data_IF_182858945367
#
_entry.id   IF_182858945367
#
_cell.length_a   1.000
_cell.length_b   1.000
_cell.length_c   1.000
_cell.angle_alpha   90.00
_cell.angle_beta   90.00
_cell.angle_gamma   90.00
#
_symmetry.space_group_name_H-M   'P 1'
#
loop_
_entity.id
_entity.type
_entity.pdbx_description
1 polymer ?
#
# COMPACT_ATOMS: atom_id res chain seq x y z
N UNK A 1 -8.50 47.18 39.73
CA UNK A 1 -7.45 46.43 39.02
C UNK A 1 -6.64 45.29 39.37
N UNK A 2 -6.60 44.78 40.15
CA UNK A 2 -5.96 43.80 40.70
C UNK A 2 -6.42 42.51 40.08
N UNK A 3 -7.47 42.04 40.81
CA UNK A 3 -8.52 40.66 40.50
C UNK A 3 -8.47 40.39 39.28
N UNK A 4 -8.63 41.76 38.38
CA UNK A 4 -9.33 41.59 37.43
C UNK A 4 -7.32 41.35 35.94
N UNK A 5 -6.52 41.61 36.69
CA UNK A 5 -5.14 41.21 36.04
C UNK A 5 -4.96 39.74 36.38
N UNK A 6 -5.31 39.67 37.71
CA UNK A 6 -5.35 37.73 37.99
C UNK A 6 -6.15 37.19 37.54
N UNK A 7 -7.40 37.34 36.56
CA UNK A 7 -8.09 36.59 36.14
C UNK A 7 -7.41 36.27 34.66
N UNK A 8 -7.18 37.71 34.09
CA UNK A 8 -6.31 37.51 32.58
C UNK A 8 -5.17 36.90 33.05
N UNK A 9 -4.27 37.09 33.98
CA UNK A 9 -2.95 35.82 33.93
C UNK A 9 -3.36 34.40 34.45
N UNK A 10 -4.54 34.44 35.20
CA UNK A 10 -4.58 32.87 35.04
C UNK A 10 -5.20 32.28 33.58
N UNK A 11 -6.19 33.32 33.18
CA UNK A 11 -7.03 32.61 31.59
C UNK A 11 -4.98 32.53 30.94
N UNK A 12 -4.68 33.48 30.47
CA UNK A 12 -3.21 33.00 29.61
C UNK A 12 -2.56 32.16 29.95
N UNK A 13 -2.54 31.26 31.53
CA UNK A 13 -1.97 30.15 31.85
C UNK A 13 -2.75 29.08 30.86
N UNK A 14 -3.95 29.17 31.49
CA UNK A 14 -4.58 28.02 30.77
C UNK A 14 -4.56 27.95 29.07
N UNK A 15 -4.58 29.18 28.23
CA UNK A 15 -4.47 29.25 26.95
C UNK A 15 -3.06 28.57 26.73
N UNK A 16 -1.84 29.11 27.48
CA UNK A 16 -0.50 28.38 27.08
C UNK A 16 0.07 27.02 27.59
N UNK A 17 -0.85 26.40 28.40
CA UNK A 17 -0.54 25.16 28.99
C UNK A 17 -1.45 24.44 27.45
N UNK A 18 -3.12 25.08 27.57
CA UNK A 18 -3.56 24.21 26.19
C UNK A 18 -2.94 24.16 25.04
N UNK A 19 -2.30 25.51 24.49
CA UNK A 19 -1.67 25.47 23.37
C UNK A 19 -0.21 24.47 23.25
N UNK A 20 0.39 24.58 24.37
CA UNK A 20 1.63 23.36 24.48
C UNK A 20 0.93 21.98 24.62
N UNK A 21 -0.12 21.23 24.96
CA UNK A 21 -0.37 20.49 25.17
C UNK A 21 -0.85 20.20 23.03
N UNK A 22 -1.70 20.68 23.03
CA UNK A 22 -2.19 20.70 21.07
C UNK A 22 -0.86 20.76 20.81
N UNK A 23 0.03 21.63 20.92
CA UNK A 23 1.39 21.36 19.68
C UNK A 23 2.03 19.84 20.23
N UNK A 24 1.81 19.01 21.07
CA UNK A 24 2.96 17.92 21.76
C UNK A 24 1.88 16.92 21.05
N UNK A 25 0.34 16.86 21.39
CA UNK A 25 -0.65 16.23 20.68
C UNK A 25 -0.36 16.11 19.17
N UNK A 26 -0.57 17.65 18.30
CA UNK A 26 -0.03 17.77 16.48
C UNK A 26 0.98 17.16 16.23
N UNK A 27 2.29 16.95 17.11
CA UNK A 27 3.63 16.43 16.47
C UNK A 27 3.52 15.19 16.98
N UNK A 28 3.05 14.52 17.88
CA UNK A 28 3.14 12.99 18.42
C UNK A 28 2.29 12.44 17.03
N UNK A 29 1.53 12.77 16.69
CA UNK A 29 -0.02 12.48 15.07
C UNK A 29 0.83 12.94 14.54
N UNK A 30 2.00 13.73 14.07
CA UNK A 30 2.70 13.76 12.96
C UNK A 30 3.89 12.27 12.98
N UNK A 31 3.93 12.09 13.98
CA UNK A 31 5.82 11.11 14.00
C UNK A 31 4.21 10.07 13.74
N UNK A 32 3.35 9.56 14.33
CA UNK A 32 2.52 8.46 14.09
C UNK A 32 1.86 8.41 12.91
N UNK A 33 1.70 9.37 11.72
CA UNK A 33 1.42 9.19 10.53
C UNK A 33 2.42 8.97 9.80
N UNK A 34 3.34 9.31 9.90
CA UNK A 34 4.76 9.09 9.20
C UNK A 34 5.33 7.21 9.45
N UNK A 35 4.81 6.63 10.16
CA UNK A 35 5.13 5.37 10.65
C UNK A 35 3.95 4.31 9.75
N UNK A 36 4.07 3.32 9.76
CA UNK A 36 3.44 2.35 9.25
C UNK A 36 2.20 1.72 10.37
N UNK A 37 0.68 1.96 10.09
CA UNK A 37 -0.16 1.95 10.99
C UNK A 37 0.00 0.67 12.03
N UNK A 38 -0.20 0.25 13.48
CA UNK A 38 -0.16 -0.66 14.04
C UNK A 38 -1.10 -1.78 13.63
N UNK A 39 -1.78 -1.64 13.14
CA UNK A 39 -2.62 -2.66 12.20
C UNK A 39 -1.78 -3.36 11.17
N UNK A 40 -1.09 -2.71 10.10
CA UNK A 40 -0.25 -3.27 9.18
C UNK A 40 0.89 -3.83 9.99
N UNK A 41 1.52 -3.56 10.88
CA UNK A 41 2.88 -4.17 11.63
C UNK A 41 1.90 -5.46 12.52
N UNK A 42 1.08 -5.62 12.97
CA UNK A 42 0.55 -6.18 13.88
C UNK A 42 -0.14 -7.36 13.13
N UNK A 43 -0.54 -7.52 11.84
CA UNK A 43 -0.87 -8.37 11.05
C UNK A 43 0.02 -9.58 10.99
N UNK A 44 -0.97 -10.74 11.04
CA UNK A 44 -0.04 -11.84 10.21
C UNK A 44 0.22 -12.02 9.11
N UNK A 45 -0.06 -11.19 8.17
CA UNK A 45 0.32 -11.16 6.48
C UNK A 45 1.79 -10.05 6.75
N UNK A 46 1.87 -9.30 7.39
CA UNK A 46 2.98 -8.43 7.20
C UNK A 46 3.52 -8.89 7.74
N UNK A 47 3.90 -9.61 9.29
CA UNK A 47 4.68 -10.61 9.83
C UNK A 47 5.59 -12.04 9.30
N UNK A 48 3.95 -12.26 8.48
CA UNK A 48 4.95 -13.49 7.27
C UNK A 48 5.81 -12.94 6.76
N UNK A 49 5.74 -11.50 5.90
CA UNK A 49 6.18 -11.12 5.03
C UNK A 49 7.41 -10.94 4.97
N UNK A 50 7.73 -9.77 6.61
CA UNK A 50 8.68 -9.45 6.54
C UNK A 50 9.91 -10.77 7.43
N UNK A 51 9.43 -11.49 8.13
CA UNK A 51 10.22 -12.64 8.78
C UNK A 51 10.53 -13.94 6.88
N UNK A 52 10.06 -13.61 5.94
CA UNK A 52 10.46 -14.20 5.01
C UNK A 52 11.30 -13.41 4.38
N UNK A 53 11.39 -11.77 3.97
CA UNK A 53 12.25 -10.98 4.10
C UNK A 53 13.56 -10.91 4.59
N UNK A 54 13.38 -10.81 6.00
CA UNK A 54 14.47 -11.17 7.00
C UNK A 54 15.39 -12.98 6.13
N UNK A 55 14.45 -13.94 6.20
CA UNK A 55 15.20 -15.29 5.48
C UNK A 55 15.69 -15.00 4.19
N UNK A 56 15.81 -14.01 3.67
CA UNK A 56 16.51 -13.98 2.47
C UNK A 56 17.42 -12.99 2.54
N UNK A 57 18.07 -12.17 3.87
CA UNK A 57 19.31 -11.82 4.33
C UNK A 57 19.07 -10.38 4.26
N UNK A 58 17.88 -9.97 3.77
CA UNK A 58 17.51 -8.80 4.44
C UNK A 58 17.00 -8.15 6.14
N UNK A 59 18.11 -7.67 6.68
CA UNK A 59 17.87 -6.48 7.65
C UNK A 59 16.81 -5.34 7.44
N UNK A 60 15.75 -5.87 7.86
CA UNK A 60 15.01 -4.29 7.91
C UNK A 60 13.69 -5.04 9.08
N UNK A 61 13.73 -3.74 9.80
CA UNK A 61 12.29 -3.63 10.85
C UNK A 61 11.02 -2.93 10.20
N UNK A 62 10.30 -2.76 11.33
CA UNK A 62 8.98 -2.26 10.74
C UNK A 62 9.38 -1.09 10.98
N UNK A 63 10.11 -0.32 11.72
CA UNK A 63 10.49 1.11 12.03
C UNK A 63 11.25 1.91 10.79
N UNK A 64 11.69 0.62 10.06
CA UNK A 64 12.32 1.40 8.98
C UNK A 64 11.64 2.13 7.70
N UNK A 65 10.67 1.56 8.06
CA UNK A 65 9.78 2.18 7.00
C UNK A 65 8.59 3.19 7.37
N UNK A 66 9.21 4.54 6.21
CA UNK A 66 8.53 5.83 5.92
C UNK A 66 7.69 6.25 4.98
N UNK A 67 6.56 7.34 5.62
CA UNK A 67 5.27 7.51 4.12
C UNK A 67 5.48 8.61 3.69
N UNK A 68 5.67 8.27 2.30
CA UNK A 68 6.69 9.25 1.55
C UNK A 68 5.29 9.45 0.48
N UNK A 69 4.34 8.96 0.11
CA UNK A 69 3.62 9.55 -0.66
C UNK A 69 1.81 9.09 -0.10
N UNK A 70 1.38 9.91 -0.06
CA UNK A 70 -0.52 9.67 0.23
C UNK A 70 -0.94 10.23 -1.32
N UNK A 71 -2.07 9.26 -1.78
CA UNK A 71 -2.17 9.66 -3.16
C UNK A 71 -3.74 8.90 -2.94
N UNK A 72 -4.96 9.44 -3.55
CA UNK A 72 -5.64 8.53 -4.08
C UNK A 72 -6.15 7.07 -4.88
N UNK A 73 -6.49 6.63 -4.34
CA UNK A 73 -6.34 4.83 -5.22
C UNK A 73 -7.12 5.01 -6.35
N UNK A 74 -8.61 5.85 -5.83
CA UNK A 74 -9.40 5.80 -7.61
C UNK A 74 -9.11 7.00 -8.45
N UNK A 75 -8.62 6.71 -9.13
CA UNK A 75 -8.60 7.94 -10.65
C UNK A 75 -9.47 7.27 -11.55
N UNK A 76 -10.62 7.98 -12.06
CA UNK A 76 -11.99 7.59 -12.91
C UNK A 76 -11.36 6.96 -13.83
N UNK A 77 -10.21 7.11 -14.65
CA UNK A 77 -9.72 6.09 -15.64
C UNK A 77 -9.51 5.25 -15.67
N UNK A 78 -9.45 4.48 -14.06
CA UNK A 78 -8.77 2.80 -13.81
C UNK A 78 -9.76 2.03 -13.18
N UNK A 79 -10.73 2.74 -13.00
CA UNK A 79 -12.05 1.95 -12.24
C UNK A 79 -13.12 1.16 -13.15
N UNK A 80 -13.47 0.62 -13.32
CA UNK A 80 -15.19 0.35 -13.88
C UNK A 80 -15.72 -0.42 -13.05
N UNK A 81 -16.91 0.52 -13.07
CA UNK A 81 -18.23 -0.24 -11.99
C UNK A 81 -19.19 -0.72 -12.68
N UNK A 82 -19.53 -1.98 -12.10
CA UNK A 82 -20.75 -2.35 -13.00
C UNK A 82 -21.56 -2.43 -11.76
N UNK A 83 -23.35 -2.20 -12.44
CA UNK A 83 -24.71 -3.23 -11.26
C UNK A 83 -23.83 -4.61 -11.40
N UNK A 84 -24.54 -5.46 -10.42
CA UNK A 84 -24.93 -6.45 -9.92
C UNK A 84 -26.29 -7.04 -11.14
N UNK A 85 -27.32 -5.90 -11.07
CA UNK A 85 -29.04 -5.99 -11.90
C UNK A 85 -28.39 -6.57 -13.60
N UNK A 86 -27.48 -6.13 -13.80
CA UNK A 86 -26.89 -6.07 -15.14
C UNK A 86 -27.03 -7.44 -15.67
N UNK A 87 -27.98 -7.58 -16.59
CA UNK A 87 -27.83 -9.46 -17.12
C UNK A 87 -26.66 -10.06 -17.52
N UNK A 88 -26.48 -11.03 -16.74
CA UNK A 88 -25.30 -11.77 -17.11
C UNK A 88 -23.65 -11.72 -16.39
N UNK A 89 -23.72 -10.25 -15.45
CA UNK A 89 -22.52 -9.78 -14.50
C UNK A 89 -22.45 -10.56 -13.57
N UNK A 90 -23.76 -11.30 -12.88
CA UNK A 90 -23.62 -11.77 -11.37
C UNK A 90 -23.27 -13.11 -11.58
N UNK A 91 -23.13 -13.76 -13.21
CA UNK A 91 -22.62 -15.24 -13.70
C UNK A 91 -21.20 -14.56 -13.95
N UNK A 92 -20.67 -13.77 -14.53
CA UNK A 92 -19.34 -13.26 -15.18
C UNK A 92 -18.81 -13.28 -13.54
N UNK A 93 -19.31 -12.25 -12.68
CA UNK A 93 -18.50 -12.46 -11.40
C UNK A 93 -18.02 -13.71 -10.23
N UNK A 94 -19.12 -14.74 -10.62
CA UNK A 94 -19.10 -15.76 -9.93
C UNK A 94 -18.01 -16.69 -10.97
N UNK A 95 -17.95 -16.82 -11.63
CA UNK A 95 -16.97 -17.72 -12.83
C UNK A 95 -15.44 -16.41 -12.90
N UNK A 96 -15.44 -15.36 -12.73
CA UNK A 96 -13.97 -15.02 -12.55
C UNK A 96 -13.54 -15.13 -11.23
N UNK A 97 -14.21 -15.49 -10.06
CA UNK A 97 -13.87 -15.77 -8.58
C UNK A 97 -13.41 -17.04 -8.69
N UNK A 98 -13.95 -17.93 -9.22
CA UNK A 98 -13.76 -19.24 -9.13
C UNK A 98 -12.67 -19.19 -10.31
N UNK A 99 -12.43 -18.90 -11.11
CA UNK A 99 -11.05 -18.72 -12.45
C UNK A 99 -9.62 -18.85 -11.48
N UNK A 100 -10.35 -17.73 -10.21
CA UNK A 100 -8.99 -17.08 -10.03
C UNK A 100 -8.71 -17.61 -8.29
N UNK A 101 -9.36 -18.74 -8.02
CA UNK A 101 -9.28 -19.42 -6.60
C UNK A 101 -8.17 -20.19 -6.76
N UNK A 102 -6.92 -20.32 -5.78
CA UNK A 102 -5.67 -21.05 -5.51
C UNK A 102 -4.83 -20.39 -6.66
N UNK A 103 -4.39 -19.52 -7.50
CA UNK A 103 -3.78 -18.84 -8.21
C UNK A 103 -2.85 -18.37 -7.73
N UNK A 104 -1.33 -18.86 -7.52
CA UNK A 104 -0.39 -17.77 -6.74
C UNK A 104 -0.65 -16.46 -7.37
N UNK A 105 -0.17 -15.89 -5.92
CA UNK A 105 -0.54 -14.26 -6.60
C UNK A 105 -1.67 -13.76 -6.38
N UNK A 106 -3.10 -14.33 -6.51
CA UNK A 106 -3.92 -14.00 -6.10
C UNK A 106 -4.48 -13.83 -4.72
N UNK A 107 -5.00 -12.90 -4.33
CA UNK A 107 -5.40 -13.08 -2.81
C UNK A 107 -6.54 -13.13 -2.64
N UNK A 108 -7.53 -13.42 -1.86
CA UNK A 108 -9.20 -12.97 -1.51
C UNK A 108 -9.29 -12.32 -0.50
N UNK A 109 -10.80 -10.89 -0.42
CA UNK A 109 -10.45 -10.75 0.65
C UNK A 109 -10.95 -11.90 1.53
N UNK A 110 -10.87 -11.18 2.94
CA UNK A 110 -12.15 -12.53 4.05
C UNK A 110 -13.20 -12.29 4.46
N UNK A 111 -14.38 -12.15 2.95
CA UNK A 111 -15.00 -12.16 2.81
C UNK A 111 -15.54 -12.81 1.17
N UNK A 112 -14.22 -13.63 0.76
CA UNK A 112 -14.64 -14.31 -0.58
C UNK A 112 -15.25 -13.86 -1.40
N UNK A 113 -15.48 -12.55 -1.55
CA UNK A 113 -16.24 -11.44 -2.67
C UNK A 113 -15.21 -10.91 -3.52
N UNK A 114 -13.94 -10.79 -3.28
CA UNK A 114 -13.41 -9.63 -4.12
C UNK A 114 -11.98 -10.48 -3.67
N UNK A 115 -10.79 -10.25 -4.86
CA UNK A 115 -9.43 -10.67 -4.92
C UNK A 115 -8.50 -9.40 -5.33
N UNK A 116 -7.34 -9.35 -5.03
CA UNK A 116 -5.76 -8.90 -5.60
C UNK A 116 -5.16 -9.94 -6.74
N UNK A 117 -5.11 -9.49 -7.91
CA UNK A 117 -4.55 -10.32 -8.32
C UNK A 117 -3.18 -9.07 -8.96
N UNK A 118 -2.17 -9.75 -8.52
CA UNK A 118 -0.40 -9.13 -8.51
C UNK A 118 0.81 -9.71 -9.14
N UNK A 119 -0.09 -10.83 -10.17
CA UNK A 119 0.65 -11.78 -10.87
C UNK A 119 1.60 -11.13 -11.61
N UNK A 120 2.88 -11.48 -11.58
CA UNK A 120 3.74 -10.66 -12.94
C UNK A 120 3.73 -11.38 -13.98
N UNK A 121 2.48 -11.51 -14.92
CA UNK A 121 2.34 -12.30 -16.05
C UNK A 121 1.61 -11.20 -17.09
N UNK A 122 1.22 -11.41 -17.98
CA UNK A 122 0.40 -10.77 -18.95
C UNK A 122 -0.71 -11.31 -18.87
N UNK A 123 -2.00 -9.84 -18.87
CA UNK A 123 -3.07 -10.87 -18.50
C UNK A 123 -3.54 -10.32 -19.19
N UNK A 124 -3.67 -10.32 -20.53
CA UNK A 124 -4.58 -9.72 -21.34
C UNK A 124 -4.47 -8.18 -21.91
N UNK A 125 -5.24 -7.82 -20.61
CA UNK A 125 -5.62 -5.85 -20.33
C UNK A 125 -4.91 -5.58 -19.33
N UNK A 126 -4.02 -6.29 -18.53
CA UNK A 126 -3.64 -5.88 -17.30
C UNK A 126 -1.46 -6.37 -17.85
N UNK A 127 -0.69 -5.28 -17.47
CA UNK A 127 0.45 -5.67 -17.38
C UNK A 127 1.56 -6.12 -16.48
N UNK A 128 2.27 -7.10 -16.36
CA UNK A 128 2.84 -7.50 -15.60
C UNK A 128 3.56 -7.09 -13.84
N UNK A 129 3.50 -5.42 -14.46
CA UNK A 129 3.76 -4.64 -13.53
C UNK A 129 2.16 -3.66 -12.41
N UNK A 130 1.16 -4.48 -12.94
CA UNK A 130 -0.10 -4.06 -12.57
C UNK A 130 -0.58 -4.62 -11.28
N UNK A 131 -1.67 -4.21 -10.79
CA UNK A 131 -2.10 -5.02 -9.75
C UNK A 131 -3.72 -4.43 -9.67
N UNK A 132 -4.56 -5.32 -10.08
CA UNK A 132 -5.72 -5.44 -10.28
C UNK A 132 -6.55 -5.81 -8.63
N UNK A 133 -7.64 -5.22 -8.44
CA UNK A 133 -9.02 -5.24 -7.52
C UNK A 133 -10.12 -5.86 -8.39
N UNK A 134 -10.55 -7.14 -7.96
CA UNK A 134 -11.95 -7.53 -8.79
C UNK A 134 -12.62 -8.39 -7.62
N UNK A 135 -13.91 -7.68 -7.76
CA UNK A 135 -15.30 -8.18 -6.58
C UNK A 135 -16.05 -7.24 -6.55
N UNK A 136 -17.14 -8.05 -5.72
CA UNK A 136 -18.30 -7.40 -5.33
C UNK A 136 -18.04 -6.23 -4.17
N UNK A 137 -18.70 -5.27 -4.66
CA UNK A 137 -18.94 -4.26 -3.15
C UNK A 137 -20.05 -3.78 -3.16
N UNK A 138 -21.37 -4.58 -2.09
CA UNK A 138 -22.55 -4.00 -2.09
C UNK A 138 -23.19 -4.70 -2.79
N UNK A 139 -23.75 -3.56 -4.06
CA UNK A 139 -24.78 -3.88 -5.24
C UNK A 139 -24.40 -3.88 -6.60
N UNK A 140 -22.71 -3.42 -6.75
CA UNK A 140 -21.89 -3.04 -7.21
C UNK A 140 -20.72 -4.21 -7.58
N UNK A 141 -19.76 -4.42 -8.66
CA UNK A 141 -18.96 -5.05 -9.03
C UNK A 141 -17.77 -3.71 -9.24
N UNK A 142 -16.91 -4.22 -8.65
CA UNK A 142 -15.67 -3.09 -9.02
C UNK A 142 -14.30 -4.07 -10.03
N UNK A 143 -13.95 -3.31 -10.96
CA UNK A 143 -12.94 -3.73 -11.38
C UNK A 143 -11.80 -2.78 -11.86
N UNK A 144 -10.72 -2.24 -10.56
CA UNK A 144 -10.00 -1.36 -10.84
C UNK A 144 -8.42 -2.01 -10.79
N UNK A 145 -7.24 -1.34 -11.63
CA UNK A 145 -6.50 -1.18 -11.98
C UNK A 145 -5.77 -0.63 -10.43
N UNK A 146 -5.39 -0.52 -9.39
CA UNK A 146 -4.64 0.13 -8.16
C UNK A 146 -3.50 0.57 -8.08
N UNK A 147 -2.97 -0.56 -8.80
CA UNK A 147 -1.53 -0.20 -8.42
C UNK A 147 -0.58 -0.71 -10.06
N UNK A 148 -0.10 0.34 -10.75
CA UNK A 148 0.83 0.31 -11.55
C UNK A 148 2.26 1.17 -11.10
N UNK A 149 3.50 -0.01 -11.14
CA UNK A 149 4.39 0.09 -10.78
C UNK A 149 5.59 0.24 -12.09
N UNK A 150 6.66 0.88 -11.62
CA UNK A 150 7.57 1.85 -12.90
C UNK A 150 8.37 0.50 -13.25
N UNK A 151 8.05 0.03 -14.47
CA UNK A 151 9.15 -0.82 -15.47
C UNK A 151 10.66 -0.62 -15.27
N UNK A 152 10.67 0.76 -15.49
CA UNK A 152 12.28 1.48 -15.45
C UNK A 152 12.85 1.35 -14.10
N UNK A 153 11.65 0.93 -13.02
CA UNK A 153 12.76 1.06 -11.31
C UNK A 153 12.87 -0.73 -11.36
N UNK A 154 12.51 -1.63 -12.31
CA UNK A 154 12.48 -2.94 -12.07
C UNK A 154 11.58 -3.46 -11.18
N UNK A 155 10.50 -2.71 -11.01
CA UNK A 155 9.87 -2.89 -9.90
C UNK A 155 8.68 -4.44 -10.23
N UNK A 156 8.76 -4.78 -8.83
CA UNK A 156 8.19 -5.95 -8.24
C UNK A 156 7.21 -6.25 -7.23
N UNK A 157 6.22 -6.85 -7.45
CA UNK A 157 4.39 -6.71 -6.34
C UNK A 157 5.12 -8.14 -6.03
N UNK A 158 5.71 -8.16 -4.38
CA UNK A 158 6.05 -9.28 -3.94
C UNK A 158 4.91 -10.13 -3.14
N UNK A 159 3.99 -9.42 -2.18
CA UNK A 159 2.52 -10.10 -1.30
C UNK A 159 2.18 -9.09 -1.45
N UNK A 160 0.76 -9.72 -1.78
CA UNK A 160 -0.57 -8.75 -1.44
C UNK A 160 -1.08 -9.25 0.34
N UNK A 161 -2.13 -8.60 0.75
CA UNK A 161 -2.98 -9.32 1.99
C UNK A 161 -3.69 -8.58 2.09
N UNK A 162 -4.73 -8.68 2.54
CA UNK A 162 -6.39 -7.91 3.36
C UNK A 162 -5.86 -7.69 5.13
N UNK A 163 -6.18 -7.05 5.03
CA UNK A 163 -6.97 -6.55 6.91
C UNK A 163 -7.97 -6.39 7.30
N UNK A 164 -8.40 -6.19 6.73
CA UNK A 164 -9.96 -6.90 6.45
C UNK A 164 -10.78 -6.23 5.17
N UNK A 165 -12.19 -6.27 5.17
CA UNK A 165 -12.87 -6.10 3.38
C UNK A 165 -12.19 -5.10 2.57
N UNK A 166 -11.99 -3.97 3.17
CA UNK A 166 -12.00 -2.59 2.86
C UNK A 166 -10.13 -2.43 3.06
N UNK A 167 -9.53 -2.49 3.81
CA UNK A 167 -8.36 -2.31 3.61
C UNK A 167 -6.93 -3.71 3.52
N UNK A 168 -5.89 -3.47 2.63
CA UNK A 168 -5.11 -3.94 2.02
C UNK A 168 -4.18 -3.67 1.95
N UNK A 169 -2.72 -4.58 1.70
CA UNK A 169 -1.73 -3.96 2.30
C UNK A 169 -0.93 -4.90 0.81
N UNK A 170 -0.12 -4.07 -0.44
CA UNK A 170 0.90 -4.97 -1.15
C UNK A 170 2.35 -4.20 -1.32
N UNK A 171 2.93 -5.21 -0.95
CA UNK A 171 4.60 -4.80 -0.99
C UNK A 171 4.67 -5.08 -2.53
N UNK A 172 5.84 -3.80 -2.56
CA UNK A 172 6.35 -3.68 -3.75
C UNK A 172 8.37 -3.62 -3.73
N UNK A 173 8.74 -4.34 -4.47
CA UNK A 173 10.63 -3.85 -4.21
C UNK A 173 10.48 -2.78 -5.59
N UNK A 174 11.45 -1.90 -5.71
CA UNK A 174 11.51 -1.17 -6.20
C UNK A 174 13.00 -0.61 -6.22
N UNK A 175 13.30 -0.31 -7.33
CA UNK A 175 14.84 0.89 -7.95
C UNK A 175 14.20 2.00 -7.02
N UNK A 176 15.57 2.59 -5.92
CA UNK A 176 15.47 4.30 -5.48
C UNK A 176 15.64 4.89 -6.78
N UNK A 177 15.31 4.96 -7.65
CA UNK A 177 14.99 5.98 -8.87
C UNK A 177 13.70 7.12 -8.78
N UNK A 178 14.02 7.89 -8.93
CA UNK A 178 13.06 9.34 -9.52
C UNK A 178 12.12 8.47 -10.83
N UNK A 179 11.01 8.36 -10.70
CA UNK A 179 10.16 7.63 -11.88
C UNK A 179 10.31 8.36 -12.97
N UNK A 180 10.23 9.66 -12.89
CA UNK A 180 10.51 10.71 -13.93
C UNK A 180 11.22 11.19 -14.59
N UNK A 181 12.44 10.81 -13.86
CA UNK A 181 13.62 11.03 -14.21
C UNK A 181 13.95 10.48 -15.60
N UNK A 182 14.39 10.26 -16.40
CA UNK A 182 14.51 10.05 -18.22
C UNK A 182 16.26 9.66 -18.38
N UNK A 183 17.10 10.22 -17.22
CA UNK A 183 18.47 9.89 -17.65
C UNK A 183 19.03 9.03 -16.27
N UNK A 184 17.85 8.11 -15.51
CA UNK A 184 18.26 7.34 -14.82
C UNK A 184 19.04 6.45 -15.50
N UNK A 185 20.15 5.83 -14.86
CA UNK A 185 20.87 4.69 -15.23
C UNK A 185 20.42 3.39 -15.31
N UNK A 186 20.17 2.72 -16.43
CA UNK A 186 20.28 1.19 -16.35
C UNK A 186 19.80 0.57 -15.89
N UNK A 187 19.46 -0.51 -15.01
CA UNK A 187 19.83 -1.37 -14.33
C UNK A 187 19.18 -2.88 -14.50
N UNK A 188 19.76 -3.75 -15.10
CA UNK A 188 19.72 -4.73 -15.35
C UNK A 188 19.08 -5.80 -14.17
N UNK A 189 18.22 -6.49 -14.06
CA UNK A 189 17.76 -7.31 -13.31
C UNK A 189 18.87 -8.09 -12.38
N UNK A 190 19.79 -8.61 -13.42
CA UNK A 190 21.19 -9.55 -12.79
C UNK A 190 22.99 -8.55 -12.60
N UNK A 191 21.70 -7.41 -12.30
CA UNK A 191 23.03 -6.56 -11.89
C UNK A 191 22.63 -6.02 -10.41
N UNK A 192 23.83 -5.65 -9.57
CA UNK A 192 23.58 -4.96 -8.19
C UNK A 192 23.30 -3.84 -8.27
N UNK A 193 22.01 -3.45 -8.00
CA UNK A 193 21.30 -2.05 -7.53
C UNK A 193 21.03 -1.70 -6.48
N UNK A 194 20.42 -0.38 -6.21
CA UNK A 194 20.20 -0.02 -5.08
C UNK A 194 18.56 -0.05 -5.27
N UNK A 195 18.18 -0.64 -4.16
CA UNK A 195 16.42 -1.05 -4.28
C UNK A 195 16.00 -0.38 -2.94
N UNK A 196 14.58 -0.24 -2.40
CA UNK A 196 13.98 -0.60 -1.71
C UNK A 196 13.02 -1.36 -1.43
N UNK A 197 12.08 -1.26 -0.14
CA UNK A 197 10.89 -2.42 0.04
C UNK A 197 9.90 -1.01 0.35
N UNK A 198 8.44 -1.14 -0.51
CA UNK A 198 7.69 -0.45 -0.74
C UNK A 198 6.20 -0.95 -0.33
N UNK A 199 5.64 -0.89 1.34
CA UNK A 199 4.20 -0.75 1.33
C UNK A 199 3.07 0.65 1.19
N UNK A 200 2.35 -0.05 0.33
CA UNK A 200 1.12 0.14 -0.16
C UNK A 200 0.00 -0.30 0.74
N UNK A 201 -0.36 0.67 1.53
CA UNK A 201 -1.83 0.42 2.27
C UNK A 201 -2.80 0.97 1.51
N UNK A 202 -3.81 0.40 1.03
CA UNK A 202 -4.65 0.67 0.37
C UNK A 202 -6.13 0.69 0.72
N UNK A 203 -6.83 1.82 1.25
CA UNK A 203 -8.01 2.06 2.06
C UNK A 203 -9.27 2.47 1.16
N UNK A 204 -9.97 1.60 0.94
CA UNK A 204 -11.45 1.65 0.13
C UNK A 204 -12.14 2.62 0.43
N UNK A 205 -12.25 2.61 1.49
CA UNK A 205 -13.48 3.24 2.60
C UNK A 205 -12.90 4.72 2.75
N UNK A 206 -11.67 4.98 2.56
CA UNK A 206 -11.47 6.58 2.51
C UNK A 206 -10.92 7.10 1.25
N UNK A 207 -10.71 6.24 0.28
CA UNK A 207 -10.40 5.91 -1.00
C UNK A 207 -8.68 7.10 -1.05
N UNK A 208 -8.16 6.38 -0.17
CA UNK A 208 -6.81 6.52 0.03
C UNK A 208 -5.78 5.51 0.13
N UNK A 209 -4.73 5.74 -0.40
CA UNK A 209 -3.10 4.96 -0.38
C UNK A 209 -2.47 5.53 0.18
N UNK A 210 -1.52 4.65 1.44
CA UNK A 210 -0.43 5.27 1.72
C UNK A 210 0.47 4.70 1.01
N UNK A 211 2.12 5.43 1.19
CA UNK A 211 3.07 4.46 0.58
C UNK A 211 3.81 4.64 1.41
N UNK A 212 4.46 3.63 2.09
CA UNK A 212 5.65 3.66 3.11
C UNK A 212 6.59 3.21 2.56
N UNK A 213 8.15 3.38 2.64
CA UNK A 213 9.44 3.11 1.89
C UNK A 213 10.38 2.53 3.37
N UNK A 214 11.02 1.58 2.78
CA UNK A 214 12.09 1.55 3.81
C UNK A 214 13.29 1.92 3.44
N UNK A 215 14.20 1.75 4.25
CA UNK A 215 15.86 2.19 4.51
C UNK A 215 16.41 1.17 2.83
N UNK A 216 17.22 2.11 1.92
CA UNK A 216 17.97 1.40 0.70
C UNK A 216 18.60 0.31 1.17
N UNK A 217 18.73 -0.42 0.24
CA UNK A 217 19.90 -1.78 0.36
C UNK A 217 20.04 -1.31 -0.99
N UNK A 218 21.02 -2.91 -1.48
CA UNK A 218 21.94 -3.17 -2.65
C UNK A 218 21.71 -4.34 -2.63
N UNK A 219 21.42 -4.88 -4.14
CA UNK A 219 21.14 -6.07 -4.28
C UNK A 219 21.00 -7.07 -5.81
N UNK A 220 21.14 -7.64 -6.29
CA UNK A 220 20.64 -7.96 -7.41
C UNK A 220 19.20 -8.68 -7.51
N UNK A 221 18.68 -8.26 -7.81
CA UNK A 221 17.27 -8.33 -8.11
C UNK A 221 16.52 -10.06 -8.40
N UNK A 222 17.41 -10.77 -9.13
CA UNK A 222 16.76 -12.06 -9.69
C UNK A 222 17.45 -12.91 -8.08
N UNK A 223 18.26 -12.43 -7.99
CA UNK A 223 18.81 -13.33 -6.12
C UNK A 223 17.64 -13.39 -5.17
N UNK A 224 16.63 -12.57 -5.54
CA UNK A 224 16.38 -12.49 -4.22
C UNK A 224 14.12 -12.39 -4.96
N UNK A 225 14.14 -12.63 -5.86
CA UNK A 225 12.71 -13.13 -6.79
C UNK A 225 12.86 -13.88 -7.68
N UNK A 226 13.05 -15.26 -7.33
CA UNK A 226 13.67 -16.15 -8.43
C UNK A 226 12.42 -16.67 -9.40
N UNK A 227 11.18 -16.08 -9.28
CA UNK A 227 10.33 -15.99 -10.50
C UNK A 227 10.73 -14.57 -11.76
N UNK A 228 11.42 -13.61 -11.87
CA UNK A 228 12.29 -12.91 -12.51
C UNK A 228 12.68 -13.67 -13.92
#
# INVERSE_FOLDING_TARGET
MKKKMSYLVVFLLFITIGFGVYLNISEQLSIDRSKIPEKVESSKGFQKWITNVKNKGFEIEADEFTLIEENEVYNTKWIKVFSLDEPGRKEELNQTLQEHQDIKKVVFSPSDREFIDYRAEDRFYLAPNEARLYGQREDKILDARILDCSIRANCYFDRAYFLDNDVFVISEISRTIDKKDEMAVECLPKEECQYSFKLHVIDLINNKRFVYESTPFNVVLNDVLLEL
#
